data_IF_988386091902
#
_entry.id   IF_988386091902
#
_cell.length_a   1.000
_cell.length_b   1.000
_cell.length_c   1.000
_cell.angle_alpha   90.00
_cell.angle_beta   90.00
_cell.angle_gamma   90.00
#
_symmetry.space_group_name_H-M   'P 1'
#
loop_
_entity.id
_entity.type
_entity.pdbx_description
1 polymer ?
#
# COMPACT_ATOMS: atom_id res chain seq x y z
N UNK A 1 43.09 6.29 24.92
CA UNK A 1 42.12 6.35 23.86
C UNK A 1 42.08 6.61 22.47
N UNK A 2 41.35 5.97 21.79
CA UNK A 2 41.49 6.28 20.16
C UNK A 2 41.60 7.81 20.10
N UNK A 3 43.17 8.42 18.71
CA UNK A 3 42.67 9.62 18.62
C UNK A 3 41.79 10.28 17.57
N UNK A 4 41.36 11.39 18.06
CA UNK A 4 40.31 12.13 17.24
C UNK A 4 40.99 12.01 15.68
N UNK A 5 40.11 12.71 14.43
CA UNK A 5 40.24 12.56 13.04
C UNK A 5 41.07 13.98 13.15
N UNK A 6 41.31 14.96 13.93
CA UNK A 6 41.60 15.76 13.71
C UNK A 6 43.28 15.84 14.87
N UNK A 7 43.00 15.34 16.01
CA UNK A 7 44.42 14.49 16.46
C UNK A 7 45.38 13.89 15.25
N UNK A 8 45.03 13.65 14.20
CA UNK A 8 45.67 12.26 12.88
C UNK A 8 46.40 12.94 12.59
N UNK A 9 45.17 14.24 11.94
CA UNK A 9 45.79 15.44 11.00
C UNK A 9 47.03 16.53 11.71
N UNK A 10 46.45 16.91 13.05
CA UNK A 10 47.92 17.72 14.12
C UNK A 10 49.19 16.92 13.52
N UNK A 11 48.85 15.39 14.28
CA UNK A 11 50.33 14.76 13.85
C UNK A 11 51.17 14.71 12.59
N UNK A 12 50.22 14.82 11.26
CA UNK A 12 50.73 14.58 10.30
C UNK A 12 51.12 16.03 9.81
N UNK A 13 50.43 17.20 10.53
CA UNK A 13 50.87 18.67 10.20
C UNK A 13 52.55 18.87 10.88
N UNK A 14 52.78 18.83 12.37
CA UNK A 14 53.40 19.28 13.23
C UNK A 14 54.79 18.17 12.64
N UNK A 15 54.54 17.18 11.77
CA UNK A 15 55.84 16.23 11.15
C UNK A 15 56.18 16.91 9.40
N UNK A 16 54.95 17.20 8.91
CA UNK A 16 55.34 17.02 7.49
C UNK A 16 54.96 18.19 6.41
N UNK A 17 54.02 19.09 7.19
CA UNK A 17 54.11 20.55 6.67
C UNK A 17 54.70 21.60 6.54
N UNK A 18 54.81 21.78 5.09
CA UNK A 18 55.83 23.12 5.04
C UNK A 18 56.21 24.22 6.48
N UNK A 19 55.21 24.37 6.38
CA UNK A 19 55.08 25.82 7.88
C UNK A 19 54.98 25.31 9.18
N UNK A 20 55.06 24.34 9.44
CA UNK A 20 55.26 23.74 10.51
C UNK A 20 56.35 23.46 11.40
N UNK A 21 56.34 23.14 12.80
CA UNK A 21 57.58 23.09 13.36
C UNK A 21 58.37 22.15 13.58
N UNK A 22 58.08 21.33 12.73
CA UNK A 22 58.99 19.91 12.21
C UNK A 22 59.77 18.78 13.54
N UNK A 23 58.34 18.84 14.35
CA UNK A 23 59.01 18.61 15.67
C UNK A 23 59.30 16.93 15.38
N UNK A 24 60.13 16.38 16.84
CA UNK A 24 60.20 15.27 16.59
C UNK A 24 59.29 14.32 16.89
N UNK A 25 59.08 12.89 17.21
CA UNK A 25 58.47 11.78 16.95
C UNK A 25 57.78 11.90 18.63
N UNK A 26 58.80 11.55 19.34
CA UNK A 26 58.85 11.87 20.59
C UNK A 26 58.05 13.05 20.84
N UNK A 27 58.35 14.79 21.00
CA UNK A 27 57.72 16.04 21.39
C UNK A 27 56.58 15.77 20.56
N UNK A 28 56.14 15.05 19.33
CA UNK A 28 54.24 15.32 18.91
C UNK A 28 54.04 14.00 19.80
N UNK A 29 54.41 13.18 20.67
CA UNK A 29 53.51 12.17 21.56
C UNK A 29 53.45 12.39 22.04
N UNK A 30 54.89 13.61 23.06
CA UNK A 30 54.46 14.36 24.40
C UNK A 30 53.54 15.51 24.06
N UNK A 31 53.15 16.27 22.86
CA UNK A 31 51.98 17.21 22.81
C UNK A 31 50.82 16.56 22.83
N UNK A 32 50.31 15.35 22.04
CA UNK A 32 49.32 14.53 21.85
C UNK A 32 49.36 14.08 23.00
N UNK A 33 49.40 13.51 23.68
CA UNK A 33 49.73 13.14 24.86
C UNK A 33 49.09 11.40 24.54
N UNK A 34 50.02 10.51 22.81
CA UNK A 34 49.65 9.70 22.87
C UNK A 34 50.76 8.48 22.51
N UNK A 35 51.32 7.58 22.56
CA UNK A 35 52.24 6.59 22.28
C UNK A 35 53.38 7.40 21.26
N UNK A 36 54.41 7.15 21.02
CA UNK A 36 55.78 7.16 20.03
C UNK A 36 55.12 6.51 19.10
N UNK A 37 54.42 5.14 18.77
CA UNK A 37 54.31 3.99 17.93
C UNK A 37 52.43 4.33 17.39
N UNK A 38 52.03 5.12 17.95
CA UNK A 38 50.73 5.58 17.00
C UNK A 38 51.14 6.87 16.29
N UNK A 39 51.93 8.01 16.45
CA UNK A 39 52.67 8.82 15.97
C UNK A 39 53.41 8.34 14.20
N UNK A 40 54.09 6.95 14.66
CA UNK A 40 54.82 6.90 13.69
C UNK A 40 53.76 5.76 12.51
N UNK A 41 52.66 5.34 12.96
CA UNK A 41 51.84 4.42 12.62
C UNK A 41 50.82 5.83 11.06
N UNK A 42 50.55 6.63 12.06
CA UNK A 42 49.75 8.01 11.16
C UNK A 42 50.58 8.44 10.08
N UNK A 43 51.72 8.58 10.98
CA UNK A 43 53.01 9.12 9.64
C UNK A 43 52.89 8.27 8.25
N UNK A 44 53.40 7.12 8.57
CA UNK A 44 53.20 6.31 7.93
C UNK A 44 51.97 6.30 6.73
N UNK A 45 50.65 5.86 7.08
CA UNK A 45 49.22 6.19 6.41
C UNK A 45 48.98 7.07 5.82
N UNK A 46 50.33 8.39 6.19
CA UNK A 46 49.84 9.23 5.47
C UNK A 46 50.73 9.49 4.19
N UNK A 47 52.13 8.87 4.46
CA UNK A 47 52.86 8.72 3.53
C UNK A 47 52.52 8.02 2.15
N UNK A 48 51.32 7.07 2.79
CA UNK A 48 50.74 6.18 1.45
C UNK A 48 49.55 6.79 0.88
N UNK A 49 49.37 7.81 0.79
CA UNK A 49 48.67 8.78 0.47
C UNK A 49 46.92 8.24 1.21
N UNK A 50 47.17 7.98 1.96
CA UNK A 50 45.93 7.05 2.65
C UNK A 50 45.02 7.60 3.36
N UNK A 51 43.55 8.07 3.37
CA UNK A 51 43.14 8.73 3.94
C UNK A 51 43.07 8.61 5.74
N UNK A 52 42.96 9.53 6.34
CA UNK A 52 43.30 9.32 7.61
C UNK A 52 42.38 8.76 9.04
N UNK A 53 41.21 9.00 8.03
CA UNK A 53 39.49 7.97 8.98
C UNK A 53 40.02 6.47 8.88
N UNK A 54 39.02 6.11 10.11
CA UNK A 54 39.15 4.73 10.15
C UNK A 54 38.94 4.00 8.99
N UNK A 55 39.55 2.62 8.49
CA UNK A 55 38.90 2.00 7.60
C UNK A 55 37.69 0.85 8.40
N UNK A 56 36.60 0.60 7.31
CA UNK A 56 35.75 -0.35 7.66
C UNK A 56 36.12 -1.06 8.59
N UNK A 57 35.62 -1.42 9.50
CA UNK A 57 36.27 -2.67 9.96
C UNK A 57 35.59 -3.68 9.83
N UNK A 58 36.38 -4.83 9.42
CA UNK A 58 35.65 -6.43 9.11
C UNK A 58 35.03 -6.29 10.12
N UNK A 59 33.07 -6.56 9.54
CA UNK A 59 32.19 -7.42 10.22
C UNK A 59 32.13 -8.51 10.85
N UNK A 60 31.61 -9.38 11.89
CA UNK A 60 31.44 -11.02 12.12
C UNK A 60 31.53 -11.36 10.53
N UNK A 61 32.20 -12.62 10.73
CA UNK A 61 32.05 -12.99 9.03
C UNK A 61 30.75 -13.26 8.94
N UNK A 62 30.34 -13.42 7.93
CA UNK A 62 28.49 -14.16 7.41
C UNK A 62 28.65 -15.44 7.91
N UNK A 63 27.37 -16.01 7.81
CA UNK A 63 26.74 -17.08 8.20
C UNK A 63 26.58 -17.98 6.70
N UNK A 64 26.43 -17.33 5.75
CA UNK A 64 25.76 -17.57 4.56
C UNK A 64 27.61 -17.39 3.36
N UNK A 65 27.72 -17.90 2.33
CA UNK A 65 28.32 -17.34 1.45
C UNK A 65 27.39 -17.15 0.25
N UNK A 66 27.95 -16.27 -0.94
CA UNK A 66 26.95 -15.56 -2.24
C UNK A 66 26.62 -16.89 -2.56
N UNK A 67 27.30 -18.00 -2.53
CA UNK A 67 26.44 -18.94 -3.02
C UNK A 67 24.65 -19.47 -2.37
N UNK A 68 25.09 -19.77 -1.21
CA UNK A 68 23.88 -20.02 -0.45
C UNK A 68 22.42 -18.92 -0.67
N UNK A 69 23.19 -17.73 -0.61
CA UNK A 69 22.41 -16.18 -0.73
C UNK A 69 21.63 -16.15 -2.37
N UNK A 70 22.34 -16.72 -3.14
CA UNK A 70 22.10 -16.86 -4.44
C UNK A 70 20.85 -17.58 -4.61
N UNK A 71 21.43 -18.91 -3.70
CA UNK A 71 20.19 -20.15 -3.73
C UNK A 71 19.32 -19.43 -3.13
N UNK A 72 19.23 -18.71 -2.15
CA UNK A 72 17.91 -18.54 -1.33
C UNK A 72 16.86 -17.19 -2.12
N UNK A 73 17.55 -16.94 -3.01
CA UNK A 73 16.94 -15.36 -3.97
C UNK A 73 16.23 -16.67 -4.96
N UNK A 74 17.03 -17.41 -5.58
CA UNK A 74 16.21 -18.04 -6.57
C UNK A 74 15.12 -19.02 -6.39
N UNK A 75 15.35 -19.68 -4.87
CA UNK A 75 14.50 -20.67 -4.66
C UNK A 75 13.00 -19.73 -4.46
N UNK A 76 13.05 -18.63 -4.12
CA UNK A 76 12.10 -17.51 -3.46
C UNK A 76 10.89 -16.70 -4.56
N UNK A 77 12.56 -17.05 -5.82
CA UNK A 77 11.77 -15.99 -7.29
C UNK A 77 11.32 -17.32 -8.05
N UNK A 78 11.24 -18.44 -7.73
CA UNK A 78 10.79 -19.61 -8.65
C UNK A 78 9.17 -19.94 -7.73
N UNK A 79 9.05 -19.93 -6.51
CA UNK A 79 8.18 -20.23 -5.93
C UNK A 79 7.77 -19.27 -4.68
N UNK A 80 6.87 -18.15 -5.41
CA UNK A 80 6.56 -17.16 -4.71
C UNK A 80 5.68 -16.84 -4.18
N UNK A 81 5.26 -17.86 -3.18
CA UNK A 81 4.50 -18.84 -2.50
C UNK A 81 5.22 -18.96 -1.05
N UNK A 82 6.77 -18.84 -0.89
CA UNK A 82 7.19 -20.14 -0.11
C UNK A 82 7.59 -19.26 1.14
N UNK A 83 7.96 -19.72 2.30
CA UNK A 83 8.25 -18.85 3.58
C UNK A 83 9.94 -19.25 3.35
N UNK A 84 10.34 -18.45 4.85
CA UNK A 84 11.83 -18.19 5.12
C UNK A 84 11.80 -19.48 5.96
N UNK A 85 10.44 -20.09 6.69
CA UNK A 85 11.06 -21.42 7.34
C UNK A 85 10.98 -22.30 6.05
N UNK A 86 10.36 -22.50 4.92
CA UNK A 86 10.27 -23.61 4.34
C UNK A 86 11.67 -23.32 3.56
N UNK A 87 12.29 -22.38 3.22
CA UNK A 87 13.29 -22.05 2.29
C UNK A 87 14.55 -22.66 3.12
N UNK A 88 14.63 -22.47 4.40
CA UNK A 88 15.51 -22.89 5.51
C UNK A 88 15.42 -24.17 5.57
N UNK A 89 14.28 -24.85 5.89
CA UNK A 89 14.03 -26.46 5.67
C UNK A 89 14.46 -27.05 4.37
N UNK A 90 14.53 -26.80 3.19
CA UNK A 90 14.61 -26.78 1.93
C UNK A 90 16.75 -26.65 2.20
N UNK A 91 17.10 -25.96 2.44
CA UNK A 91 18.15 -25.75 2.67
C UNK A 91 19.06 -26.50 3.92
N UNK A 92 18.48 -26.63 4.75
CA UNK A 92 18.81 -27.99 6.03
C UNK A 92 19.00 -29.27 5.25
N UNK A 93 17.88 -29.72 4.24
CA UNK A 93 18.63 -31.14 3.34
C UNK A 93 19.26 -31.25 2.86
N UNK A 94 19.83 -30.24 1.94
CA UNK A 94 21.21 -29.75 1.81
C UNK A 94 22.32 -29.80 2.06
N UNK A 95 22.42 -30.12 3.49
CA UNK A 95 23.16 -29.64 4.54
C UNK A 95 23.78 -28.53 5.02
N UNK A 96 23.09 -27.52 4.81
CA UNK A 96 23.28 -26.12 5.33
C UNK A 96 21.75 -25.70 6.36
N UNK A 97 22.80 -25.55 7.42
CA UNK A 97 21.45 -25.41 8.68
C UNK A 97 21.48 -23.88 8.62
N UNK A 98 20.24 -22.66 8.21
CA UNK A 98 20.31 -21.71 8.85
C UNK A 98 19.30 -21.39 9.14
N UNK A 99 19.02 -20.36 10.14
CA UNK A 99 17.91 -19.97 10.62
C UNK A 99 17.32 -19.02 9.79
N UNK A 100 15.35 -19.51 9.88
CA UNK A 100 14.87 -18.46 9.06
C UNK A 100 14.97 -17.18 8.93
N UNK A 101 15.40 -16.25 10.24
CA UNK A 101 15.98 -15.05 10.41
C UNK A 101 16.97 -14.64 9.30
N UNK A 102 18.08 -15.43 9.55
CA UNK A 102 19.06 -15.31 8.52
C UNK A 102 18.50 -15.39 7.07
N UNK A 103 17.85 -16.30 6.19
CA UNK A 103 17.06 -16.16 4.83
C UNK A 103 15.95 -14.86 4.67
N UNK A 104 15.26 -14.55 5.95
CA UNK A 104 14.63 -13.34 5.75
C UNK A 104 15.51 -11.75 5.39
N UNK A 105 16.79 -11.73 5.72
CA UNK A 105 17.63 -10.85 6.11
C UNK A 105 18.01 -11.30 4.80
N UNK A 106 18.63 -12.11 4.33
CA UNK A 106 19.06 -12.58 2.76
C UNK A 106 18.69 -12.02 1.91
N UNK A 107 16.91 -12.43 1.64
CA UNK A 107 15.78 -11.64 0.92
C UNK A 107 15.91 -10.40 0.72
N UNK A 108 15.87 -9.61 1.75
CA UNK A 108 15.68 -8.43 2.32
C UNK A 108 16.71 -7.48 1.41
N UNK A 109 17.84 -8.25 1.77
CA UNK A 109 19.19 -7.46 1.15
C UNK A 109 19.40 -7.46 -0.24
N UNK A 110 18.94 -8.93 -0.74
CA UNK A 110 18.34 -9.21 -2.43
C UNK A 110 17.33 -8.26 -2.84
N UNK A 111 16.97 -6.80 -2.26
CA UNK A 111 15.64 -6.16 -2.68
C UNK A 111 14.40 -6.69 -2.28
N UNK A 112 14.28 -7.91 -1.86
CA UNK A 112 12.76 -8.71 -1.04
C UNK A 112 12.45 -7.57 -0.13
N UNK A 113 10.95 -7.76 -0.11
CA UNK A 113 10.10 -6.95 1.23
C UNK A 113 9.03 -8.36 1.73
N UNK A 114 8.75 -8.21 2.78
CA UNK A 114 8.07 -9.21 3.61
C UNK A 114 6.69 -8.17 4.25
N UNK A 115 5.78 -9.41 3.22
CA UNK A 115 4.42 -8.64 3.19
C UNK A 115 3.45 -9.75 2.76
N UNK A 116 1.90 -9.10 2.98
CA UNK A 116 1.09 -10.68 2.97
C UNK A 116 1.44 -10.66 1.09
N UNK A 117 0.63 -11.83 0.83
CA UNK A 117 0.59 -11.84 -1.14
C UNK A 117 -0.26 -10.87 -1.49
N UNK A 118 -0.11 -10.26 -2.79
CA UNK A 118 -0.81 -9.52 -3.41
C UNK A 118 -1.78 -10.68 -3.76
N UNK A 119 -3.29 -9.92 -3.59
CA UNK A 119 -4.87 -10.45 -3.61
C UNK A 119 -5.33 -10.05 -5.13
N UNK A 120 -5.89 -10.71 -5.85
CA UNK A 120 -6.28 -10.06 -6.94
C UNK A 120 -7.58 -11.15 -7.11
N UNK A 121 -8.42 -10.55 -8.06
CA UNK A 121 -9.98 -11.57 -8.06
C UNK A 121 -9.19 -13.05 -9.17
N UNK A 122 -10.27 -13.74 -9.13
CA UNK A 122 -10.19 -15.46 -9.63
C UNK A 122 -10.94 -14.96 -10.91
N UNK A 123 -10.02 -15.00 -12.41
CA UNK A 123 -10.67 -14.51 -13.32
C UNK A 123 -10.77 -16.15 -14.24
N UNK A 124 -11.89 -15.89 -14.90
CA UNK A 124 -11.89 -17.49 -15.56
C UNK A 124 -11.48 -17.07 -16.85
N UNK A 125 -11.20 -17.90 -17.60
CA UNK A 125 -10.66 -17.84 -18.87
C UNK A 125 -11.57 -16.80 -19.75
N UNK A 126 -12.78 -16.97 -19.89
CA UNK A 126 -13.39 -16.16 -20.59
C UNK A 126 -13.70 -14.68 -19.94
N UNK A 127 -13.55 -14.49 -18.50
CA UNK A 127 -13.18 -13.05 -18.35
C UNK A 127 -11.67 -12.59 -18.86
N UNK A 128 -10.85 -13.68 -18.78
CA UNK A 128 -9.71 -12.77 -19.14
C UNK A 128 -9.52 -12.59 -21.05
N UNK A 129 -10.10 -13.73 -21.71
CA UNK A 129 -10.43 -13.36 -22.95
C UNK A 129 -11.64 -11.91 -23.47
N UNK A 130 -12.63 -11.56 -23.09
CA UNK A 130 -13.11 -10.32 -23.07
C UNK A 130 -12.57 -9.25 -22.37
N UNK A 131 -11.91 -9.63 -21.25
CA UNK A 131 -10.96 -8.04 -21.23
C UNK A 131 -10.07 -7.78 -22.31
N UNK A 132 -9.30 -8.69 -23.09
CA UNK A 132 -8.04 -8.95 -23.95
C UNK A 132 -8.65 -8.56 -25.23
N UNK A 133 -9.63 -8.70 -25.59
CA UNK A 133 -10.45 -7.83 -26.65
C UNK A 133 -10.66 -6.60 -26.20
N UNK A 134 -11.23 -6.10 -25.06
CA UNK A 134 -12.12 -5.07 -24.70
C UNK A 134 -11.04 -4.31 -24.74
N UNK A 135 -9.80 -3.87 -23.73
CA UNK A 135 -8.41 -3.46 -23.40
C UNK A 135 -7.76 -2.21 -24.76
N UNK A 136 -7.47 -3.19 -25.73
CA UNK A 136 -6.72 -2.65 -27.14
C UNK A 136 -8.37 -1.87 -27.89
N UNK A 137 -9.11 -2.23 -28.04
CA UNK A 137 -10.26 -1.35 -28.83
C UNK A 137 -10.57 -0.16 -28.01
N UNK A 138 -10.27 -0.25 -27.09
CA UNK A 138 -10.42 1.20 -25.93
C UNK A 138 -9.15 1.76 -25.59
N UNK A 139 -7.84 1.25 -26.57
CA UNK A 139 -6.96 1.94 -25.97
C UNK A 139 -6.92 3.68 -26.36
N UNK A 140 -7.58 4.15 -27.57
CA UNK A 140 -8.01 5.41 -27.87
C UNK A 140 -9.36 5.92 -27.44
N UNK A 141 -9.91 5.41 -27.07
CA UNK A 141 -11.02 5.78 -26.78
C UNK A 141 -10.86 7.29 -25.66
N UNK A 142 -12.35 7.96 -26.26
CA UNK A 142 -12.25 9.30 -25.69
C UNK A 142 -12.94 9.34 -24.26
N UNK A 143 -12.54 9.09 -22.82
CA UNK A 143 -12.58 9.28 -21.77
C UNK A 143 -13.50 10.21 -21.16
N UNK A 144 -12.89 11.43 -21.74
CA UNK A 144 -13.23 12.76 -21.72
C UNK A 144 -15.14 12.73 -21.09
N UNK A 145 -15.97 11.80 -21.89
CA UNK A 145 -17.31 12.16 -21.86
C UNK A 145 -17.95 11.07 -21.01
N UNK A 146 -17.05 10.41 -20.17
CA UNK A 146 -17.50 8.64 -19.40
C UNK A 146 -17.90 9.71 -17.94
N UNK A 147 -18.83 9.44 -17.77
CA UNK A 147 -19.60 9.12 -16.48
C UNK A 147 -19.32 7.84 -15.74
N UNK A 148 -18.24 7.35 -14.73
CA UNK A 148 -18.29 6.67 -14.19
C UNK A 148 -18.57 6.60 -12.49
N UNK A 149 -19.42 5.39 -12.57
CA UNK A 149 -20.29 5.03 -11.48
C UNK A 149 -20.04 3.89 -10.61
N UNK A 150 -20.05 3.47 -9.36
CA UNK A 150 -19.81 2.24 -8.57
C UNK A 150 -20.32 2.42 -7.13
N UNK A 151 -20.68 1.20 -6.69
CA UNK A 151 -21.25 1.24 -5.01
C UNK A 151 -20.23 0.71 -4.51
N UNK A 152 -19.58 1.24 -3.31
CA UNK A 152 -18.95 0.97 -2.25
C UNK A 152 -19.54 0.79 -0.65
N UNK A 153 -19.18 -0.40 -0.09
CA UNK A 153 -19.26 -1.03 1.34
C UNK A 153 -18.53 -0.21 1.93
N UNK A 154 -18.96 0.44 3.25
CA UNK A 154 -18.38 0.82 4.51
C UNK A 154 -18.71 -0.13 5.53
N UNK A 155 -17.20 -0.75 6.34
CA UNK A 155 -17.64 -1.22 8.07
C UNK A 155 -17.25 -0.39 8.78
N UNK A 156 -17.66 0.35 9.38
CA UNK A 156 -17.61 1.40 10.20
C UNK A 156 -16.65 0.99 11.52
N UNK A 157 -16.66 -0.80 11.66
CA UNK A 157 -15.43 -1.16 12.49
C UNK A 157 -14.84 -1.65 11.69
N UNK A 158 -13.63 -1.81 11.49
CA UNK A 158 -12.24 -2.53 10.88
C UNK A 158 -11.79 -3.42 12.04
N UNK A 159 -12.27 -4.89 11.40
CA UNK A 159 -11.64 -5.73 12.04
C UNK A 159 -10.24 -5.90 11.50
N UNK A 160 -8.98 -6.20 12.67
CA UNK A 160 -7.50 -6.50 12.43
C UNK A 160 -6.55 -5.19 12.76
N UNK A 161 -6.98 -4.91 14.02
CA UNK A 161 -5.96 -3.71 14.37
C UNK A 161 -5.05 -4.97 15.01
N UNK A 162 -3.67 -4.79 14.43
CA UNK A 162 -2.91 -5.65 15.38
C UNK A 162 -2.34 -5.07 16.83
N UNK A 163 -2.43 -5.65 17.80
CA UNK A 163 -2.09 -5.31 19.38
C UNK A 163 -1.18 -6.05 19.71
N UNK A 164 -0.17 -5.51 20.39
CA UNK A 164 0.77 -6.54 21.05
C UNK A 164 0.29 -7.43 22.30
N UNK A 165 -0.05 -8.76 22.45
CA UNK A 165 -0.33 -9.31 23.48
C UNK A 165 0.74 -9.94 24.38
N UNK A 166 0.17 -9.66 25.52
CA UNK A 166 1.21 -10.19 26.82
C UNK A 166 0.76 -11.05 27.19
N UNK A 167 1.48 -12.27 27.48
CA UNK A 167 0.82 -13.63 28.21
C UNK A 167 -0.17 -13.38 29.54
N UNK A 168 0.28 -12.23 30.39
CA UNK A 168 -0.56 -12.13 31.56
C UNK A 168 -1.76 -10.93 31.12
N UNK A 169 -1.76 -10.45 30.28
CA UNK A 169 -2.63 -9.43 30.02
C UNK A 169 -2.97 -8.82 28.61
N UNK A 170 -4.15 -9.21 28.15
CA UNK A 170 -4.98 -10.18 26.52
C UNK A 170 -6.07 -8.75 26.87
N UNK A 171 -5.88 -7.82 26.44
CA UNK A 171 -7.43 -7.29 25.99
C UNK A 171 -7.78 -7.81 25.03
N UNK A 172 -9.27 -8.56 25.36
CA UNK A 172 -10.37 -9.18 24.75
C UNK A 172 -11.11 -7.68 23.97
N UNK A 173 -10.99 -7.90 22.58
CA UNK A 173 -11.53 -6.99 21.97
C UNK A 173 -13.14 -7.37 21.99
N UNK A 174 -14.32 -7.33 21.90
CA UNK A 174 -15.44 -7.70 21.53
C UNK A 174 -16.10 -7.37 20.32
N UNK A 175 -16.59 -8.12 19.53
CA UNK A 175 -16.75 -7.87 17.50
C UNK A 175 -18.51 -8.43 18.12
N UNK A 176 -19.05 -7.87 16.74
CA UNK A 176 -20.08 -8.34 16.32
C UNK A 176 -20.05 -8.93 15.27
N UNK A 177 -21.08 -10.36 14.86
CA UNK A 177 -21.39 -11.07 14.34
C UNK A 177 -21.29 -10.30 12.59
N UNK A 178 -22.86 -9.18 12.73
CA UNK A 178 -22.68 -8.28 11.86
C UNK A 178 -22.58 -7.08 12.11
N UNK A 179 -21.57 -6.42 11.28
CA UNK A 179 -20.68 -5.11 11.64
C UNK A 179 -21.54 -4.59 11.14
N UNK A 180 -22.13 -3.13 11.08
CA UNK A 180 -22.77 -2.39 11.03
C UNK A 180 -22.36 -2.09 9.62
N UNK A 181 -22.71 -1.65 8.25
CA UNK A 181 -22.74 -1.45 6.83
C UNK A 181 -23.02 -0.26 6.50
N UNK A 182 -22.36 0.34 6.00
CA UNK A 182 -23.12 1.66 4.91
C UNK A 182 -22.60 1.51 3.33
N UNK A 183 -23.81 1.57 2.78
CA UNK A 183 -23.27 1.56 0.92
C UNK A 183 -23.38 2.55 0.71
N UNK A 184 -22.85 3.37 0.09
CA UNK A 184 -22.33 4.52 -1.15
C UNK A 184 -22.24 3.91 -2.48
N UNK A 185 -23.48 4.97 -2.83
CA UNK A 185 -23.09 5.27 -4.42
C UNK A 185 -22.65 6.04 -4.79
N UNK A 186 -21.70 6.77 -6.05
CA UNK A 186 -20.80 7.82 -6.51
C UNK A 186 -20.73 7.15 -8.17
N UNK A 187 -21.13 8.79 -8.02
CA UNK A 187 -20.24 9.15 -9.74
C UNK A 187 -19.09 9.61 -9.67
N UNK A 188 -18.04 10.18 -10.79
CA UNK A 188 -17.58 11.12 -11.43
C UNK A 188 -17.18 11.22 -12.98
N UNK A 189 -16.75 12.43 -13.36
CA UNK A 189 -16.21 12.10 -14.69
C UNK A 189 -14.86 13.09 -14.46
N UNK A 190 -14.40 13.43 -15.85
CA UNK A 190 -12.78 14.09 -15.75
C UNK A 190 -13.47 15.10 -15.47
N UNK A 191 -14.78 16.14 -15.50
CA UNK A 191 -15.15 17.43 -15.02
C UNK A 191 -14.87 17.37 -13.27
N UNK A 192 -15.72 16.40 -12.74
CA UNK A 192 -15.91 16.53 -11.05
C UNK A 192 -16.48 15.45 -10.55
N UNK A 193 -16.83 15.17 -9.65
CA UNK A 193 -17.22 14.48 -8.81
C UNK A 193 -19.07 15.04 -8.88
N UNK A 194 -19.73 13.32 -8.76
CA UNK A 194 -21.33 13.97 -8.50
C UNK A 194 -21.41 13.84 -7.30
N UNK A 195 -22.98 13.74 -6.71
CA UNK A 195 -23.05 13.58 -5.56
C UNK A 195 -23.11 12.01 -4.97
N UNK A 196 -22.68 11.93 -3.40
CA UNK A 196 -22.78 10.38 -2.94
C UNK A 196 -23.67 9.99 -1.91
N UNK A 197 -24.67 9.07 -2.68
CA UNK A 197 -25.66 8.92 -2.26
C UNK A 197 -25.51 7.45 -1.24
N UNK A 198 -26.14 8.19 0.05
CA UNK A 198 -25.87 6.62 1.35
C UNK A 198 -26.89 5.47 1.50
N UNK A 199 -26.81 4.66 1.97
CA UNK A 199 -28.09 3.71 2.29
C UNK A 199 -27.42 2.46 3.30
N UNK A 200 -28.80 2.13 3.25
CA UNK A 200 -28.36 1.26 4.51
C UNK A 200 -28.79 -0.66 4.59
N UNK A 201 -29.67 -0.04 3.39
CA UNK A 201 -30.19 -1.41 2.36
C UNK A 201 -29.64 -2.54 1.87
N UNK A 202 -29.94 -3.92 0.90
CA UNK A 202 -29.22 -3.58 -0.05
C UNK A 202 -30.25 -3.15 -1.29
N UNK A 203 -29.48 -3.20 -2.54
CA UNK A 203 -29.47 -2.91 -3.68
C UNK A 203 -30.54 -3.74 -4.48
N UNK A 204 -31.08 -2.97 -4.90
CA UNK A 204 -32.46 -3.86 -6.01
C UNK A 204 -32.52 -2.63 -6.89
N UNK A 205 -33.11 -3.32 -8.04
CA UNK A 205 -33.57 -3.22 -9.26
C UNK A 205 -34.03 -2.03 -9.62
N UNK A 206 -35.40 -1.24 -8.82
CA UNK A 206 -35.82 0.06 -8.27
C UNK A 206 -34.99 0.58 -8.04
N UNK A 207 -34.34 0.55 -6.98
CA UNK A 207 -33.35 1.30 -5.74
C UNK A 207 -32.42 1.81 -7.38
N UNK A 208 -31.32 1.03 -7.94
CA UNK A 208 -30.04 1.55 -8.93
C UNK A 208 -31.24 2.73 -9.59
N UNK A 209 -32.38 2.84 -9.81
CA UNK A 209 -32.77 3.51 -10.83
C UNK A 209 -33.36 4.92 -9.80
N UNK A 210 -33.48 4.74 -8.99
CA UNK A 210 -33.60 5.94 -8.09
C UNK A 210 -32.26 6.43 -7.96
N UNK A 211 -30.99 5.46 -7.58
CA UNK A 211 -29.89 6.00 -7.89
C UNK A 211 -29.40 6.83 -8.86
N UNK A 212 -29.98 6.07 -10.06
CA UNK A 212 -29.51 7.15 -11.63
C UNK A 212 -30.34 8.54 -11.25
N UNK A 213 -31.35 8.42 -10.78
CA UNK A 213 -31.76 9.30 -11.39
C UNK A 213 -31.55 11.10 -10.26
N UNK A 214 -30.99 10.27 -9.45
CA UNK A 214 -30.30 11.30 -8.24
C UNK A 214 -29.22 11.68 -8.33
N UNK A 215 -28.25 10.89 -8.92
CA UNK A 215 -26.62 10.94 -9.00
C UNK A 215 -26.18 11.21 -10.38
N UNK A 216 -25.66 10.19 -11.11
CA UNK A 216 -25.58 10.24 -12.27
C UNK A 216 -26.24 11.41 -13.56
N UNK A 217 -27.65 11.04 -13.64
CA UNK A 217 -28.32 11.62 -14.55
C UNK A 217 -28.27 13.21 -14.33
N UNK A 218 -28.60 13.90 -13.00
CA UNK A 218 -28.03 15.36 -12.81
C UNK A 218 -26.94 15.67 -12.65
N UNK A 219 -25.81 15.05 -12.29
CA UNK A 219 -24.33 15.03 -12.53
C UNK A 219 -23.91 15.23 -14.19
N UNK A 220 -24.80 14.26 -15.38
CA UNK A 220 -24.26 14.44 -16.45
C UNK A 220 -25.33 15.89 -17.39
N UNK A 221 -26.15 16.16 -16.86
CA UNK A 221 -26.63 17.00 -17.15
C UNK A 221 -25.93 18.38 -17.18
N UNK A 222 -25.78 18.48 -15.74
CA UNK A 222 -24.90 19.60 -14.98
C UNK A 222 -23.68 19.86 -16.19
N UNK A 223 -22.95 18.73 -16.04
CA UNK A 223 -21.43 18.52 -16.46
C UNK A 223 -21.35 18.39 -18.31
N UNK A 224 -22.22 17.56 -19.06
CA UNK A 224 -22.40 17.55 -20.64
C UNK A 224 -24.01 18.29 -20.60
N UNK A 225 -24.17 19.39 -20.93
CA UNK A 225 -25.53 20.31 -21.36
C UNK A 225 -25.74 20.12 -22.62
N UNK A 226 -24.81 19.34 -23.20
CA UNK A 226 -25.05 19.48 -24.95
C UNK A 226 -26.20 17.83 -25.30
N UNK A 227 -26.93 17.60 -24.05
CA UNK A 227 -27.68 16.32 -24.06
C UNK A 227 -27.12 15.22 -23.99
N UNK A 228 -28.52 14.10 -23.85
CA UNK A 228 -27.48 12.53 -24.05
C UNK A 228 -26.83 12.07 -24.72
N UNK A 229 -26.73 12.35 -25.84
CA UNK A 229 -25.60 12.00 -26.94
C UNK A 229 -24.22 12.51 -26.48
N UNK A 230 -24.40 13.33 -25.66
CA UNK A 230 -22.36 14.01 -25.20
C UNK A 230 -21.56 13.41 -23.98
N UNK A 231 -22.56 12.17 -23.54
CA UNK A 231 -22.23 11.76 -22.33
C UNK A 231 -22.45 9.90 -22.72
N UNK A 232 -20.99 9.24 -22.26
CA UNK A 232 -21.63 7.50 -21.67
C UNK A 232 -21.53 7.17 -20.67
N UNK A 233 -22.70 6.90 -19.99
CA UNK A 233 -22.14 6.17 -18.56
C UNK A 233 -21.58 4.64 -18.32
N UNK A 234 -20.60 5.13 -17.62
CA UNK A 234 -19.89 3.46 -17.09
C UNK A 234 -20.55 2.97 -15.95
N UNK A 235 -20.71 1.73 -16.02
CA UNK A 235 -21.40 1.02 -14.82
C UNK A 235 -20.64 -0.27 -14.63
N UNK A 236 -20.99 -1.39 -13.58
CA UNK A 236 -20.50 -2.42 -13.83
C UNK A 236 -21.21 -3.64 -14.22
N UNK A 237 -20.66 -4.89 -13.83
CA UNK A 237 -21.95 -5.64 -14.93
C UNK A 237 -22.88 -6.95 -13.51
N UNK A 238 -22.92 -5.60 -12.66
CA UNK A 238 -23.97 -6.03 -11.17
C UNK A 238 -25.18 -6.68 -11.95
N UNK A 239 -26.08 -7.78 -11.72
CA UNK A 239 -27.43 -8.32 -12.09
C UNK A 239 -28.34 -7.26 -11.79
N UNK A 240 -28.41 -6.27 -10.50
CA UNK A 240 -29.15 -4.96 -10.50
C UNK A 240 -29.44 -4.20 -11.55
N UNK A 241 -28.39 -3.91 -11.98
CA UNK A 241 -28.08 -3.01 -13.52
C UNK A 241 -28.45 -3.11 -14.38
N UNK A 242 -28.32 -4.44 -14.47
CA UNK A 242 -29.08 -5.47 -15.89
C UNK A 242 -30.04 -5.95 -15.44
N UNK A 243 -31.39 -5.29 -14.57
CA UNK A 243 -32.54 -6.01 -14.49
C UNK A 243 -33.16 -5.31 -15.25
N UNK A 244 -34.60 -6.08 -15.67
CA UNK A 244 -35.44 -5.27 -16.67
C UNK A 244 -35.78 -3.50 -16.04
N UNK A 245 -35.95 -3.52 -15.01
CA UNK A 245 -36.21 -2.25 -14.53
C UNK A 245 -35.33 -1.03 -14.78
N UNK A 246 -33.78 -1.65 -14.29
CA UNK A 246 -32.91 -0.97 -14.85
C UNK A 246 -32.64 -0.34 -16.67
N UNK A 247 -32.60 -1.55 -17.10
CA UNK A 247 -32.59 -1.12 -18.48
C UNK A 247 -33.63 -0.32 -19.26
N UNK A 248 -35.05 -0.88 -19.26
CA UNK A 248 -35.93 0.23 -19.17
C UNK A 248 -36.04 1.66 -18.79
N UNK A 249 -35.11 1.57 -17.87
CA UNK A 249 -35.13 3.14 -17.22
C UNK A 249 -34.22 3.74 -17.87
N UNK A 250 -32.81 3.05 -17.98
CA UNK A 250 -31.83 3.88 -19.07
C UNK A 250 -32.76 3.70 -20.57
N UNK A 251 -33.57 3.25 -20.95
CA UNK A 251 -33.75 3.24 -22.41
C UNK A 251 -34.73 4.67 -22.37
N UNK A 252 -35.79 5.04 -21.36
CA UNK A 252 -36.66 6.05 -21.50
C UNK A 252 -35.93 6.96 -21.32
N UNK A 253 -34.56 7.31 -20.41
CA UNK A 253 -33.75 8.57 -20.56
C UNK A 253 -32.34 8.29 -21.49
N UNK A 254 -32.72 7.65 -22.56
CA UNK A 254 -31.67 7.79 -23.29
C UNK A 254 -30.49 7.76 -22.58
N UNK A 255 -30.15 6.66 -22.31
CA UNK A 255 -28.50 6.64 -21.59
C UNK A 255 -28.19 5.67 -22.59
N UNK A 256 -26.89 6.09 -22.97
CA UNK A 256 -26.03 5.37 -23.69
C UNK A 256 -24.96 4.75 -22.35
N UNK A 257 -25.10 3.19 -22.61
CA UNK A 257 -23.92 2.68 -21.50
C UNK A 257 -23.15 2.31 -22.42
N UNK A 258 -21.79 2.36 -21.77
CA UNK A 258 -20.24 1.97 -22.39
C UNK A 258 -20.20 0.13 -22.05
N UNK A 259 -20.11 -0.58 -22.95
CA UNK A 259 -19.72 -2.07 -22.88
C UNK A 259 -18.76 -2.04 -22.16
N UNK A 260 -18.80 -2.99 -20.52
CA UNK A 260 -17.73 -3.27 -19.77
C UNK A 260 -17.55 -4.26 -19.36
N UNK A 261 -16.40 -4.99 -19.38
CA UNK A 261 -15.64 -6.88 -19.00
C UNK A 261 -15.96 -7.03 -17.97
N UNK A 262 -16.80 -8.01 -17.33
CA UNK A 262 -16.98 -8.42 -16.04
C UNK A 262 -15.58 -8.62 -15.56
N UNK A 263 -16.13 -8.54 -14.10
CA UNK A 263 -14.46 -8.73 -12.87
C UNK A 263 -13.61 -7.50 -13.10
N UNK A 264 -13.77 -6.53 -14.23
CA UNK A 264 -12.96 -5.62 -14.32
C UNK A 264 -12.88 -3.81 -13.39
N UNK A 265 -12.59 -4.24 -11.84
CA UNK A 265 -12.57 -3.38 -10.57
C UNK A 265 -11.09 -2.80 -11.22
N UNK A 266 -9.66 -3.05 -11.90
CA UNK A 266 -8.42 -2.17 -12.03
C UNK A 266 -8.89 -1.29 -13.41
N UNK A 267 -9.96 -1.44 -13.93
CA UNK A 267 -10.33 -0.65 -14.90
C UNK A 267 -11.53 0.73 -14.94
N UNK A 268 -12.12 0.51 -13.53
CA UNK A 268 -12.70 1.40 -13.02
C UNK A 268 -12.20 2.20 -12.40
N UNK A 269 -11.40 3.63 -13.01
CA UNK A 269 -10.82 4.69 -11.80
C UNK A 269 -11.64 5.26 -10.94
N UNK A 270 -13.20 5.00 -10.66
CA UNK A 270 -13.94 5.34 -9.50
C UNK A 270 -12.94 4.65 -7.76
N UNK A 271 -12.47 2.88 -8.13
CA UNK A 271 -11.85 2.23 -7.20
C UNK A 271 -10.84 2.73 -6.72
N UNK A 272 -9.96 4.07 -7.44
CA UNK A 272 -8.87 4.60 -6.71
C UNK A 272 -9.56 5.54 -5.46
N UNK A 273 -10.80 6.13 -6.60
CA UNK A 273 -11.27 7.27 -5.55
C UNK A 273 -12.09 6.70 -3.45
N UNK A 274 -12.89 5.39 -4.02
CA UNK A 274 -12.90 4.94 -2.66
C UNK A 274 -11.76 4.21 -1.85
N UNK A 275 -10.81 4.18 -2.80
CA UNK A 275 -9.33 3.21 -1.59
C UNK A 275 -9.03 4.68 -0.91
N UNK A 276 -9.15 5.64 -1.80
CA UNK A 276 -8.30 6.98 -0.59
C UNK A 276 -9.83 7.57 0.50
N UNK A 277 -10.70 7.13 0.10
CA UNK A 277 -11.65 7.14 0.84
C UNK A 277 -11.43 6.14 2.30
N UNK A 278 -11.11 5.19 1.74
CA UNK A 278 -11.22 3.86 3.15
C UNK A 278 -10.22 4.01 3.80
N UNK A 279 -8.84 5.02 3.05
CA UNK A 279 -8.03 5.82 4.40
C UNK A 279 -7.65 6.53 4.60
N UNK A 280 -8.87 7.29 4.25
CA UNK A 280 -9.21 9.13 5.09
C UNK A 280 -9.98 8.44 6.42
N UNK A 281 -10.97 7.53 5.89
CA UNK A 281 -12.29 7.35 6.85
C UNK A 281 -11.41 6.44 7.82
N UNK A 282 -10.47 5.64 7.55
CA UNK A 282 -9.69 4.46 8.45
C UNK A 282 -8.77 5.37 9.16
N UNK A 283 -8.71 6.54 9.56
CA UNK A 283 -7.39 7.55 10.12
C UNK A 283 -8.47 8.36 10.63
N UNK A 284 -9.52 8.47 10.77
CA UNK A 284 -10.38 9.08 11.85
C UNK A 284 -11.04 8.05 12.56
N UNK A 285 -10.75 8.91 14.12
CA UNK A 285 -11.31 7.73 15.38
C UNK A 285 -12.84 8.13 15.43
N UNK A 286 -13.59 7.20 14.65
CA UNK A 286 -14.96 7.18 14.99
C UNK A 286 -15.01 6.72 16.12
N UNK A 287 -15.83 7.58 17.22
CA UNK A 287 -16.18 7.31 18.44
C UNK A 287 -17.86 6.67 18.33
N UNK A 288 -18.15 5.60 18.84
CA UNK A 288 -19.44 5.02 18.92
C UNK A 288 -19.86 5.24 19.85
N UNK A 289 -20.21 6.51 20.13
CA UNK A 289 -20.86 7.33 21.33
C UNK A 289 -22.33 7.60 20.40
N UNK A 290 -23.18 7.09 20.21
CA UNK A 290 -24.63 7.59 20.11
C UNK A 290 -25.75 6.84 20.35
N UNK A 291 -26.14 6.69 21.40
CA UNK A 291 -26.74 5.82 22.22
C UNK A 291 -27.80 5.02 22.04
N UNK A 292 -27.78 3.59 22.42
CA UNK A 292 -28.33 2.29 22.99
C UNK A 292 -30.09 3.49 22.83
N UNK A 293 -30.82 4.01 21.87
CA UNK A 293 -32.07 4.58 22.30
C UNK A 293 -33.18 2.88 22.40
N UNK A 294 -33.43 2.28 23.35
CA UNK A 294 -34.43 1.37 23.78
C UNK A 294 -35.38 2.12 22.85
N UNK A 295 -35.46 1.30 21.82
CA UNK A 295 -36.90 1.92 20.94
C UNK A 295 -38.15 0.86 21.62
N UNK A 296 -39.06 1.86 22.27
CA UNK A 296 -39.86 0.86 22.80
C UNK A 296 -41.29 0.51 21.74
N UNK A 297 -41.65 -0.60 21.17
CA UNK A 297 -42.54 -1.02 20.97
C UNK A 297 -44.03 -0.47 21.67
N UNK A 298 -44.59 0.26 21.21
CA UNK A 298 -46.16 0.94 21.49
C UNK A 298 -45.89 2.45 21.07
N UNK A 299 -46.76 2.87 20.32
CA UNK A 299 -48.45 2.63 19.57
C UNK A 299 -48.75 3.19 18.31
N UNK A 300 -49.77 3.53 18.11
CA UNK A 300 -50.20 4.02 16.91
C UNK A 300 -50.86 5.19 17.30
N UNK A 301 -50.86 6.03 16.48
CA UNK A 301 -51.28 7.63 16.70
C UNK A 301 -51.81 7.82 15.07
N UNK A 302 -53.18 8.27 14.90
CA UNK A 302 -53.72 8.72 13.80
C UNK A 302 -53.69 10.25 14.20
N UNK A 303 -54.01 10.98 13.33
CA UNK A 303 -53.80 12.39 13.10
C UNK A 303 -55.32 12.88 13.10
N UNK A 304 -55.61 13.78 14.53
CA UNK A 304 -57.03 14.28 15.08
C UNK A 304 -56.93 15.52 14.12
N UNK A 305 -58.14 16.30 13.17
CA UNK A 305 -58.50 16.73 12.83
C UNK A 305 -58.65 18.26 13.67
#
# INVERSE_FOLDING_TARGET
MPLSLSQRYEIVFLKLHPLAPKMSNKAISKYIGCEPKVVRYWLGRSQENEDLSNLPKTGRPLATSNKIDLKIFNIAKREQNITSSDISNVLKKDGVNIDPSTVRRRLRESGGTYGPPLKKPLLTDKHREQRLIWAPQHQHFNWHNVIFTDEKTFKLKKNGRKVWRFPVVTKIVRTVKYPLKLHVSGCFSKQDFGKLITFRHNLTGDFICDIYENCPLPTAYHQFPKGPDSWILQQDNDPKQKSWQAIDWKTDNQIQVLPWPSASPDQNPIENFWSLMKDTIGKKKHSNNSGVGTRNKKGIETPAS
#
